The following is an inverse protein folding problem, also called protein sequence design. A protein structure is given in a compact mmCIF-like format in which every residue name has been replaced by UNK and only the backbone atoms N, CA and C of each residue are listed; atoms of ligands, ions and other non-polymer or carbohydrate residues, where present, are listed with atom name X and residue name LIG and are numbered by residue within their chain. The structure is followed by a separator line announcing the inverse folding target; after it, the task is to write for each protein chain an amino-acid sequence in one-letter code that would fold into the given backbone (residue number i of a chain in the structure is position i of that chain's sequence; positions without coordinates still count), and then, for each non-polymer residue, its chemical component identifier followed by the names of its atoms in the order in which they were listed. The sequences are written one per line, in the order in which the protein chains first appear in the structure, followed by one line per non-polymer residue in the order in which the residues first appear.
data_IF_111644356391
#
_entry.id   IF_111644356391
#
_cell.length_a   1.000
_cell.length_b   1.000
_cell.length_c   1.000
_cell.angle_alpha   90.00
_cell.angle_beta   90.00
_cell.angle_gamma   90.00
#
_symmetry.space_group_name_H-M   'P 1'
#
loop_
_entity.id
_entity.type
_entity.pdbx_description
1 polymer ?
#
# COMPACT_ATOMS: atom_id res chain seq x y z
N UNK A 1 -5.18 -17.24 11.00
CA UNK A 1 -6.10 -17.02 9.38
C UNK A 1 -6.98 -18.33 9.36
N UNK A 2 -8.48 -17.86 9.03
CA UNK A 2 -8.73 -18.66 8.74
C UNK A 2 -9.04 -19.05 6.78
N UNK A 3 -9.39 -20.64 6.38
CA UNK A 3 -9.74 -20.85 5.03
C UNK A 3 -10.74 -20.61 4.73
N UNK A 4 -11.17 -19.82 3.77
CA UNK A 4 -12.51 -19.91 2.82
C UNK A 4 -12.56 -19.96 1.60
N UNK A 5 -12.91 -20.87 0.72
CA UNK A 5 -13.39 -20.70 -0.69
C UNK A 5 -14.35 -19.93 -0.97
N UNK A 6 -13.52 -18.86 -2.17
CA UNK A 6 -14.30 -18.21 -2.57
C UNK A 6 -13.87 -18.07 -3.97
N UNK A 7 -15.07 -17.76 -4.71
CA UNK A 7 -14.57 -17.36 -6.07
C UNK A 7 -14.33 -16.13 -6.23
N UNK A 8 -12.60 -15.42 -7.29
CA UNK A 8 -12.36 -14.46 -7.21
C UNK A 8 -12.41 -13.88 -8.66
N UNK A 9 -12.49 -12.97 -9.18
CA UNK A 9 -12.12 -12.61 -9.97
C UNK A 9 -10.37 -12.53 -10.99
N UNK A 10 -9.96 -13.39 -11.63
CA UNK A 10 -8.63 -13.05 -11.26
C UNK A 10 -7.62 -12.36 -12.43
N UNK A 11 -8.89 -11.19 -12.99
CA UNK A 11 -8.23 -10.11 -13.76
C UNK A 11 -7.94 -9.03 -12.08
N UNK A 12 -8.98 -8.93 -11.66
CA UNK A 12 -8.72 -7.50 -10.80
C UNK A 12 -7.83 -8.22 -9.90
N UNK A 13 -7.72 -9.39 -9.32
CA UNK A 13 -6.60 -10.29 -8.43
C UNK A 13 -5.02 -9.75 -9.27
N UNK A 14 -4.90 -10.00 -10.02
CA UNK A 14 -3.84 -9.77 -11.04
C UNK A 14 -3.30 -8.51 -11.36
N UNK A 15 -4.47 -7.69 -11.49
CA UNK A 15 -4.13 -6.21 -11.36
C UNK A 15 -3.56 -5.62 -9.73
N UNK A 16 -4.23 -6.40 -8.98
CA UNK A 16 -3.67 -5.55 -7.83
C UNK A 16 -2.47 -6.52 -7.10
N UNK A 17 -2.40 -7.64 -7.76
CA UNK A 17 -1.18 -8.43 -7.45
C UNK A 17 0.34 -7.70 -8.52
N UNK A 18 -0.10 -7.12 -9.42
CA UNK A 18 1.09 -6.45 -10.33
C UNK A 18 1.59 -5.32 -9.51
N UNK A 19 0.30 -3.91 -9.35
CA UNK A 19 0.39 -2.70 -8.97
C UNK A 19 0.93 -3.04 -7.52
N UNK A 20 0.93 -3.57 -6.69
CA UNK A 20 1.35 -4.10 -5.22
C UNK A 20 2.52 -4.76 -4.86
N UNK A 21 2.82 -5.31 -6.58
CA UNK A 21 4.56 -6.27 -5.96
C UNK A 21 3.72 -7.77 -5.59
N UNK A 22 2.40 -8.01 -5.17
CA UNK A 22 2.18 -9.37 -4.84
C UNK A 22 2.82 -10.72 -5.44
N UNK A 23 3.07 -11.48 -4.27
CA UNK A 23 3.73 -13.08 -5.15
C UNK A 23 2.42 -13.77 -5.53
N UNK A 24 1.47 -13.73 -4.48
CA UNK A 24 0.31 -14.93 -3.98
C UNK A 24 -1.11 -13.61 -4.58
N UNK A 25 -1.99 -14.73 -4.65
CA UNK A 25 -3.57 -14.53 -5.14
C UNK A 25 -4.28 -13.99 -3.45
N UNK A 26 -3.29 -14.63 -2.48
CA UNK A 26 -3.94 -15.02 -1.19
C UNK A 26 -2.75 -13.34 -0.38
N UNK A 27 -2.20 -12.96 -0.77
CA UNK A 27 -1.14 -11.34 0.12
C UNK A 27 -2.16 -10.25 -1.16
N UNK A 28 -2.86 -10.45 -2.40
CA UNK A 28 -3.98 -9.44 -3.11
C UNK A 28 -5.12 -9.40 -2.27
N UNK A 29 -5.55 -10.58 -1.87
CA UNK A 29 -7.22 -10.71 -0.98
C UNK A 29 -6.53 -9.95 0.01
N UNK A 30 -5.83 -10.57 1.21
CA UNK A 30 -5.54 -10.10 2.41
C UNK A 30 -4.55 -8.49 2.04
N UNK A 31 -4.34 -7.95 1.20
CA UNK A 31 -3.44 -6.66 1.20
C UNK A 31 -5.07 -5.48 1.27
N UNK A 32 -5.88 -5.83 0.05
CA UNK A 32 -6.89 -4.96 0.18
C UNK A 32 -7.90 -5.18 1.05
N UNK A 33 -8.43 -5.92 1.97
CA UNK A 33 -9.37 -6.06 2.97
C UNK A 33 -8.61 -4.99 4.04
N UNK A 34 -6.91 -5.30 3.94
CA UNK A 34 -6.51 -4.48 4.91
C UNK A 34 -6.86 -3.09 4.88
N UNK A 35 -6.59 -2.85 3.61
CA UNK A 35 -6.31 -1.20 3.00
C UNK A 35 -7.53 -0.85 3.15
N UNK A 36 -8.51 -1.44 2.54
CA UNK A 36 -9.99 -1.18 2.44
C UNK A 36 -10.83 -0.89 4.05
N UNK A 37 -10.45 -1.89 5.02
CA UNK A 37 -10.84 -1.43 6.32
C UNK A 37 -10.22 -0.58 6.75
N UNK A 38 -8.95 0.05 6.82
CA UNK A 38 -8.36 0.68 7.12
C UNK A 38 -9.08 2.79 7.39
N UNK A 39 -9.70 2.50 8.40
CA UNK A 39 -9.66 4.35 8.14
C UNK A 39 -8.64 5.56 8.02
N UNK A 40 -8.61 5.94 7.08
CA UNK A 40 -7.66 6.93 6.88
C UNK A 40 -7.55 8.22 8.07
N UNK A 41 -6.17 7.61 8.62
CA UNK A 41 -5.83 9.36 9.47
C UNK A 41 -6.67 10.38 9.69
N UNK A 42 -7.30 10.76 10.76
CA UNK A 42 -7.71 12.28 10.83
C UNK A 42 -6.92 12.98 10.95
N UNK A 43 -7.33 14.39 10.69
CA UNK A 43 -6.66 15.56 9.83
C UNK A 43 -5.43 15.88 11.05
N UNK A 44 -5.98 15.55 12.33
CA UNK A 44 -5.81 15.99 13.73
C UNK A 44 -4.54 14.66 14.10
N UNK A 45 -4.17 13.42 13.64
CA UNK A 45 -3.38 12.46 13.77
C UNK A 45 -2.60 12.47 12.49
N UNK A 46 -2.97 12.93 11.24
CA UNK A 46 -1.90 13.38 10.68
C UNK A 46 -1.54 14.75 10.60
N UNK A 47 -1.48 15.57 11.31
CA UNK A 47 -1.32 16.62 12.15
C UNK A 47 0.18 16.05 12.63
N UNK A 48 -0.47 15.35 13.94
CA UNK A 48 0.75 14.62 15.01
C UNK A 48 1.58 14.36 14.75
N UNK A 49 1.98 13.90 13.46
CA UNK A 49 3.13 12.93 12.63
C UNK A 49 3.97 14.22 12.23
N UNK A 50 3.58 15.57 12.23
CA UNK A 50 4.93 16.83 11.51
C UNK A 50 5.48 16.68 12.77
N UNK A 51 7.08 16.41 12.31
CA UNK A 51 8.17 16.82 13.10
C UNK A 51 8.53 15.26 13.33
N UNK A 52 8.11 14.26 12.99
CA UNK A 52 8.68 12.90 13.49
C UNK A 52 10.24 12.98 12.90
N UNK A 53 11.10 14.16 12.05
CA UNK A 53 11.87 13.83 11.23
C UNK A 53 11.71 12.82 9.70
N UNK A 54 12.54 13.58 8.86
CA UNK A 54 12.91 12.47 7.71
C UNK A 54 14.23 12.43 7.61
N UNK A 55 15.40 11.55 7.28
CA UNK A 55 16.59 11.24 7.48
C UNK A 55 16.96 11.44 5.72
N UNK A 56 16.17 11.26 4.97
CA UNK A 56 16.96 11.16 3.70
C UNK A 56 17.72 12.76 2.96
N UNK A 57 17.99 12.24 1.90
CA UNK A 57 18.68 13.68 1.52
C UNK A 57 17.76 14.11 0.13
N UNK A 58 16.82 15.10 -0.06
CA UNK A 58 16.14 15.73 -0.71
C UNK A 58 16.35 15.80 -1.99
N UNK A 59 17.78 16.30 -2.23
CA UNK A 59 18.44 16.94 -3.35
C UNK A 59 18.94 15.47 -4.19
N UNK A 60 19.45 14.42 -3.30
CA UNK A 60 19.86 12.91 -4.11
C UNK A 60 18.30 12.44 -4.87
N UNK A 61 17.12 12.74 -4.05
CA UNK A 61 16.17 12.04 -4.53
C UNK A 61 15.51 12.89 -5.99
N UNK A 62 16.30 14.19 -6.13
CA UNK A 62 15.66 14.96 -6.86
C UNK A 62 16.33 14.52 -8.44
N UNK A 63 18.05 14.42 -7.88
CA UNK A 63 18.95 14.60 -9.01
C UNK A 63 18.65 13.11 -10.02
N UNK A 64 17.84 12.35 -9.75
CA UNK A 64 18.13 11.07 -10.31
C UNK A 64 16.18 11.86 -11.69
N UNK A 65 15.67 12.86 -11.93
CA UNK A 65 14.58 12.90 -12.56
C UNK A 65 14.95 13.96 -13.82
N UNK A 66 16.79 14.13 -13.50
CA UNK A 66 17.19 15.26 -14.65
C UNK A 66 17.18 14.01 -15.58
N UNK A 67 16.60 13.86 -16.81
CA UNK A 67 16.36 12.99 -18.14
C UNK A 67 15.78 13.76 -19.02
#
# INVERSE_FOLDING_TARGET
MGRTNIDIDDRACAEVMRRYQLSTKREAVNFALRTLAAEPLSVDEARALRGIGWEGDLNELRSGRSL
#
